data_IF_411235446631
#
_entry.id   IF_411235446631
#
_cell.length_a   1.000
_cell.length_b   1.000
_cell.length_c   1.000
_cell.angle_alpha   90.00
_cell.angle_beta   90.00
_cell.angle_gamma   90.00
#
_symmetry.space_group_name_H-M   'P 1'
#
loop_
_entity.id
_entity.type
_entity.pdbx_description
1 polymer ?
#
# COMPACT_ATOMS: atom_id res chain seq x y z
N UNK A 1 3.52 22.27 6.72
CA UNK A 1 2.36 21.36 6.17
C UNK A 1 1.38 20.86 6.39
N UNK A 2 1.56 20.02 7.51
CA UNK A 2 0.34 19.75 8.14
C UNK A 2 -1.15 20.19 8.35
N UNK A 3 -0.32 21.98 8.97
CA UNK A 3 -1.73 22.59 9.35
C UNK A 3 -1.37 23.64 8.08
N UNK A 4 -1.06 23.65 7.18
CA UNK A 4 -1.99 24.26 5.65
C UNK A 4 -2.69 23.31 5.18
N UNK A 5 -2.75 22.10 5.27
CA UNK A 5 -3.73 21.24 4.85
C UNK A 5 -4.84 20.91 5.68
N UNK A 6 -4.45 21.54 6.88
CA UNK A 6 -6.34 21.54 7.82
C UNK A 6 -6.76 22.42 7.84
N UNK A 7 -5.97 23.81 7.63
CA UNK A 7 -6.72 24.93 7.29
C UNK A 7 -7.59 25.07 6.22
N UNK A 8 -7.18 24.13 5.09
CA UNK A 8 -8.12 23.87 4.30
C UNK A 8 -9.89 22.62 4.88
N UNK A 9 -9.69 22.74 5.93
CA UNK A 9 -10.57 22.03 6.51
C UNK A 9 -10.47 19.90 6.29
N UNK A 10 -9.54 19.94 5.85
CA UNK A 10 -8.93 18.70 5.46
C UNK A 10 -8.48 17.78 6.92
N UNK A 11 -9.31 16.55 7.02
CA UNK A 11 -8.00 15.79 7.95
C UNK A 11 -6.86 15.57 7.35
N UNK A 12 -5.82 14.88 8.44
CA UNK A 12 -4.34 14.43 7.32
C UNK A 12 -4.04 13.33 7.96
N UNK A 13 -4.09 12.22 7.68
CA UNK A 13 -2.92 11.13 7.32
C UNK A 13 -1.55 11.00 7.62
N UNK A 14 -1.09 10.69 8.51
CA UNK A 14 0.47 10.80 8.19
C UNK A 14 1.21 9.48 8.42
N UNK A 15 1.85 9.08 8.11
CA UNK A 15 2.52 7.69 7.55
C UNK A 15 4.09 7.85 7.94
N UNK A 16 4.60 7.13 8.65
CA UNK A 16 6.53 7.46 8.85
C UNK A 16 6.90 5.97 7.48
N UNK A 17 8.07 6.18 7.24
CA UNK A 17 8.70 5.40 6.45
C UNK A 17 8.28 3.78 6.34
N UNK A 18 8.28 3.22 7.53
CA UNK A 18 7.77 2.22 7.56
C UNK A 18 6.59 1.42 7.67
N UNK A 19 5.94 2.52 6.72
CA UNK A 19 4.32 2.30 7.30
C UNK A 19 4.27 2.92 5.06
N UNK A 20 4.94 2.99 4.60
CA UNK A 20 4.77 3.98 3.26
C UNK A 20 5.06 2.73 2.28
N UNK A 21 3.93 2.12 1.96
CA UNK A 21 3.73 0.85 0.89
C UNK A 21 3.19 1.69 -0.52
N UNK A 22 4.21 0.94 -1.52
CA UNK A 22 3.24 1.05 -2.69
C UNK A 22 1.26 1.19 -2.82
N UNK A 23 1.14 -0.25 -2.14
CA UNK A 23 -0.44 -0.40 -2.07
C UNK A 23 -1.44 0.46 -1.41
N UNK A 24 -0.40 0.88 -0.40
CA UNK A 24 -0.96 2.68 0.27
C UNK A 24 -1.39 3.27 -0.32
N UNK A 25 -0.21 3.94 -0.79
CA UNK A 25 -0.25 5.11 -2.05
C UNK A 25 -1.17 4.87 -3.23
N UNK A 26 -0.90 3.18 -3.95
CA UNK A 26 -2.15 2.78 -4.97
C UNK A 26 -3.77 3.33 -4.68
N UNK A 27 -4.05 3.14 -2.88
CA UNK A 27 -5.33 3.15 -2.52
C UNK A 27 -5.88 4.62 -2.49
N UNK A 28 -5.00 5.36 -2.19
CA UNK A 28 -5.71 6.73 -2.39
C UNK A 28 -5.47 7.27 -3.69
N UNK A 29 -4.46 6.96 -4.58
CA UNK A 29 -5.03 7.64 -5.52
C UNK A 29 -5.61 7.42 -6.74
N UNK A 30 -6.49 5.70 -6.64
CA UNK A 30 -7.66 5.50 -7.20
C UNK A 30 -8.63 5.97 -6.68
N UNK A 31 -8.84 6.24 -5.64
CA UNK A 31 -9.90 6.89 -5.25
C UNK A 31 -9.82 9.01 -5.40
N UNK A 32 -8.45 8.90 -6.09
CA UNK A 32 -8.31 10.60 -6.80
C UNK A 32 -7.48 11.45 -5.73
N UNK A 33 -7.49 11.02 -4.10
CA UNK A 33 -6.56 11.75 -3.44
C UNK A 33 -5.58 12.44 -3.15
N UNK A 34 -4.75 13.20 -3.84
CA UNK A 34 -3.43 13.08 -3.88
C UNK A 34 -2.22 12.95 -2.57
N UNK A 35 -1.62 12.82 -2.89
CA UNK A 35 -0.54 12.46 -1.64
C UNK A 35 0.95 12.93 -1.61
N UNK A 36 1.25 13.83 -0.38
CA UNK A 36 2.58 14.37 -0.46
C UNK A 36 3.83 13.71 0.39
N UNK A 37 4.51 13.38 -0.47
CA UNK A 37 5.49 12.41 -0.24
C UNK A 37 6.48 13.47 -0.16
N UNK A 38 7.47 13.41 1.13
CA UNK A 38 8.62 14.06 1.56
C UNK A 38 9.61 12.62 1.36
N UNK A 39 11.10 13.37 0.95
CA UNK A 39 11.94 12.27 0.73
C UNK A 39 13.36 13.11 0.92
N UNK A 40 14.36 12.21 1.44
CA UNK A 40 15.31 12.60 1.63
C UNK A 40 16.48 11.58 -0.12
N UNK A 41 17.12 13.06 -0.39
CA UNK A 41 17.72 12.85 -1.83
C UNK A 41 19.30 12.60 -1.39
N UNK A 42 19.30 10.56 -1.59
CA UNK A 42 20.76 10.44 -1.37
C UNK A 42 21.88 10.47 -2.27
N UNK A 43 22.75 11.21 -2.03
CA UNK A 43 23.63 11.19 -2.87
C UNK A 43 24.76 10.28 -2.56
N UNK A 44 24.85 9.28 -3.27
CA UNK A 44 26.15 7.91 -3.08
C UNK A 44 27.49 9.18 -3.71
N UNK A 45 28.52 8.32 -2.63
CA UNK A 45 29.86 9.15 -2.79
C UNK A 45 30.61 8.58 -3.78
N UNK A 46 29.53 8.58 -5.01
CA UNK A 46 30.79 8.49 -6.75
C UNK A 46 30.52 6.81 -6.74
N UNK A 47 29.85 6.14 -6.25
CA UNK A 47 29.31 4.77 -6.69
C UNK A 47 27.87 4.41 -6.81
N UNK A 48 27.81 4.06 -8.04
CA UNK A 48 26.71 4.04 -9.37
C UNK A 48 26.33 2.61 -9.43
N UNK A 49 25.33 2.14 -8.74
CA UNK A 49 24.23 0.80 -8.67
C UNK A 49 23.18 0.47 -9.53
N UNK A 50 23.66 -0.90 -10.36
CA UNK A 50 22.80 -1.32 -11.35
C UNK A 50 21.79 -1.59 -10.24
N UNK A 51 20.46 -1.45 -10.90
CA UNK A 51 18.87 -1.43 -10.26
C UNK A 51 18.99 -2.93 -10.33
N UNK A 52 19.31 -4.07 -11.35
CA UNK A 52 19.42 -5.51 -10.71
C UNK A 52 20.36 -5.76 -9.70
N UNK A 53 20.94 -5.21 -8.99
CA UNK A 53 21.81 -4.93 -7.67
C UNK A 53 21.03 -4.59 -6.90
N UNK A 54 20.02 -3.57 -6.75
CA UNK A 54 19.57 -2.94 -6.03
C UNK A 54 18.79 -3.87 -4.91
N UNK A 55 18.89 -4.09 -3.38
CA UNK A 55 18.49 -4.84 -2.97
C UNK A 55 17.90 -4.11 -1.56
N UNK A 56 18.10 -3.28 -1.50
CA UNK A 56 17.64 -1.66 -0.65
C UNK A 56 18.70 -1.97 0.68
N UNK A 57 18.61 -2.91 1.21
CA UNK A 57 19.50 -2.91 2.35
C UNK A 57 20.99 -2.25 2.08
N UNK A 58 21.26 -2.12 0.81
CA UNK A 58 22.61 -1.82 0.24
C UNK A 58 22.47 -0.22 0.46
N UNK A 59 21.66 0.29 0.34
CA UNK A 59 21.20 2.10 0.18
C UNK A 59 20.77 1.97 1.71
N UNK A 60 20.84 1.76 3.08
CA UNK A 60 20.38 2.08 4.43
C UNK A 60 22.04 2.03 4.69
N UNK A 61 22.49 1.19 4.42
CA UNK A 61 23.98 0.74 5.00
C UNK A 61 24.87 1.97 4.13
N UNK A 62 24.43 2.29 3.10
CA UNK A 62 25.70 3.34 2.36
C UNK A 62 25.08 4.90 2.67
N UNK A 63 23.89 5.00 3.23
CA UNK A 63 23.39 5.91 4.12
C UNK A 63 23.82 5.94 5.56
N UNK A 64 23.97 4.91 5.97
CA UNK A 64 24.58 4.58 7.68
C UNK A 64 25.91 5.17 7.55
N UNK A 65 26.71 4.84 6.27
CA UNK A 65 28.33 5.16 6.09
C UNK A 65 28.88 5.97 5.52
N UNK A 66 27.49 6.71 4.92
CA UNK A 66 27.73 8.07 4.13
C UNK A 66 27.66 9.78 5.48
N UNK A 67 27.46 9.10 5.93
CA UNK A 67 26.61 10.24 7.54
C UNK A 67 27.75 10.27 8.33
N UNK A 68 29.51 9.73 8.21
CA UNK A 68 30.36 9.09 9.22
C UNK A 68 31.23 10.08 8.78
N UNK A 69 31.69 10.68 7.12
CA UNK A 69 33.02 11.20 6.66
C UNK A 69 32.74 12.36 7.04
N UNK A 70 32.18 13.51 7.28
CA UNK A 70 32.68 14.96 7.56
C UNK A 70 32.39 15.65 9.02
N UNK A 71 32.58 14.43 10.02
CA UNK A 71 32.45 15.17 11.25
C UNK A 71 33.17 14.72 12.73
N UNK A 72 34.20 14.48 12.31
CA UNK A 72 34.79 14.46 13.98
C UNK A 72 35.95 15.62 14.21
N UNK A 73 34.89 15.93 15.20
CA UNK A 73 34.88 17.15 16.07
C UNK A 73 34.38 16.87 17.37
N UNK A 74 35.06 16.91 18.33
CA UNK A 74 35.05 16.32 19.72
C UNK A 74 33.87 16.62 20.03
N UNK A 75 32.87 15.59 20.53
CA UNK A 75 31.42 15.96 21.67
C UNK A 75 31.70 14.89 22.22
N UNK A 76 31.44 15.51 23.78
CA UNK A 76 31.22 14.89 25.45
C UNK A 76 30.16 14.63 25.59
N UNK A 77 30.32 13.52 25.81
CA UNK A 77 29.17 12.63 25.87
C UNK A 77 28.34 12.57 27.38
N UNK A 78 27.14 13.17 27.01
CA UNK A 78 26.19 13.31 28.23
C UNK A 78 25.13 12.39 28.39
N UNK A 79 24.92 11.72 29.22
CA UNK A 79 23.67 10.79 29.33
C UNK A 79 22.25 11.03 29.43
N UNK A 80 21.60 10.87 28.52
CA UNK A 80 20.04 11.05 28.23
C UNK A 80 19.93 10.32 27.60
N UNK A 81 18.40 9.67 27.35
CA UNK A 81 17.74 9.15 26.06
C UNK A 81 18.21 9.50 24.86
N UNK A 82 18.53 8.99 24.25
CA UNK A 82 19.02 9.09 22.50
C UNK A 82 18.52 9.99 22.00
N UNK A 83 18.01 11.30 21.88
CA UNK A 83 17.83 12.07 20.83
C UNK A 83 18.50 11.24 19.78
N UNK A 84 17.52 10.87 19.15
CA UNK A 84 18.06 10.69 17.01
C UNK A 84 18.21 12.32 16.52
N UNK A 85 19.51 12.47 16.33
CA UNK A 85 19.81 13.88 15.85
C UNK A 85 20.20 13.24 14.52
N UNK A 86 18.62 13.39 13.73
CA UNK A 86 18.62 13.27 12.26
C UNK A 86 19.41 14.43 11.85
N UNK A 87 20.47 13.98 10.59
CA UNK A 87 21.05 14.80 10.32
C UNK A 87 19.98 15.86 9.38
N UNK A 88 20.96 17.38 9.74
CA UNK A 88 19.87 18.22 9.04
C UNK A 88 20.18 18.27 6.76
N UNK A 89 19.44 16.92 7.04
CA UNK A 89 19.85 16.35 4.91
C UNK A 89 18.49 17.06 4.80
N UNK A 90 18.30 18.33 3.45
CA UNK A 90 17.21 19.17 2.80
C UNK A 90 16.19 17.90 2.49
N UNK A 91 15.05 17.87 3.18
CA UNK A 91 14.46 17.11 2.42
C UNK A 91 13.42 17.76 1.16
N UNK A 92 12.93 17.05 0.73
CA UNK A 92 12.12 17.12 -1.12
C UNK A 92 10.83 17.07 -0.73
N UNK A 93 9.80 17.45 -0.94
CA UNK A 93 8.07 17.53 -1.10
C UNK A 93 7.90 17.15 -3.01
N UNK A 94 7.55 16.00 -3.03
CA UNK A 94 6.13 16.20 -4.69
C UNK A 94 4.80 15.50 -3.99
N UNK A 95 4.02 16.12 -4.55
CA UNK A 95 2.92 16.07 -4.80
C UNK A 95 2.10 14.65 -5.61
N UNK A 96 2.23 13.60 -5.13
CA UNK A 96 1.49 12.15 -6.19
C UNK A 96 0.11 12.59 -7.05
N UNK A 97 -0.19 12.33 -7.90
CA UNK A 97 -1.58 12.69 -8.56
C UNK A 97 -2.21 11.44 -9.46
N UNK A 98 -1.14 10.64 -9.64
CA UNK A 98 -1.57 9.44 -10.33
C UNK A 98 -0.40 8.53 -10.61
N UNK A 99 -1.02 7.13 -10.95
CA UNK A 99 0.18 6.05 -10.89
C UNK A 99 -0.17 5.32 -12.82
N UNK A 100 0.93 4.38 -12.75
CA UNK A 100 0.72 3.62 -14.09
C UNK A 100 1.11 2.45 -14.04
N UNK A 101 0.06 1.30 -14.16
CA UNK A 101 0.66 -0.40 -13.83
C UNK A 101 1.17 -0.84 -15.45
N UNK A 102 1.76 -1.87 -14.60
CA UNK A 102 2.46 -2.52 -15.78
C UNK A 102 1.49 -3.38 -16.84
N UNK A 103 1.44 -2.73 -17.82
CA UNK A 103 0.68 -3.92 -18.82
C UNK A 103 1.22 -4.69 -19.42
N UNK A 104 0.52 -5.62 -20.53
CA UNK A 104 1.11 -6.84 -20.76
C UNK A 104 1.79 -6.21 -22.07
N UNK A 105 2.00 -4.97 -22.73
CA UNK A 105 2.48 -4.91 -23.73
C UNK A 105 3.73 -4.05 -23.64
N UNK A 106 4.30 -3.41 -22.21
CA UNK A 106 5.31 -3.21 -21.76
C UNK A 106 6.57 -3.88 -21.15
N UNK A 107 7.57 -4.22 -21.66
CA UNK A 107 8.41 -5.24 -21.25
C UNK A 107 8.60 -5.24 -19.66
N UNK A 108 8.34 -6.79 -18.95
CA UNK A 108 8.71 -6.66 -17.84
C UNK A 108 8.89 -5.79 -16.98
N UNK A 109 8.21 -5.38 -15.78
CA UNK A 109 8.57 -4.91 -14.52
C UNK A 109 9.69 -5.09 -13.85
N UNK A 110 10.45 -4.02 -13.52
CA UNK A 110 11.94 -4.21 -12.95
C UNK A 110 11.84 -5.16 -11.44
N UNK A 111 10.23 -5.50 -11.11
CA UNK A 111 10.54 -6.44 -9.83
C UNK A 111 9.71 -7.95 -10.57
N UNK A 112 10.37 -8.33 -9.54
CA UNK A 112 10.15 -9.71 -10.29
C UNK A 112 9.07 -10.37 -9.38
N UNK A 113 8.53 -11.67 -10.44
CA UNK A 113 7.66 -11.91 -9.95
C UNK A 113 7.72 -12.58 -8.09
N UNK A 114 8.64 -12.89 -7.59
CA UNK A 114 8.86 -13.14 -6.13
C UNK A 114 8.59 -12.44 -5.23
N UNK A 115 8.79 -10.88 -5.47
CA UNK A 115 8.75 -9.94 -4.72
C UNK A 115 7.44 -9.33 -4.32
N UNK A 116 6.13 -9.97 -4.97
CA UNK A 116 4.74 -9.36 -4.39
C UNK A 116 4.46 -9.92 -3.57
N UNK A 117 4.74 -9.85 -1.92
CA UNK A 117 4.88 -10.18 -0.85
C UNK A 117 3.07 -10.02 -0.52
N UNK A 118 2.11 -10.44 -0.13
CA UNK A 118 0.70 -10.71 0.53
C UNK A 118 0.01 -10.59 -1.26
N UNK A 119 0.46 -10.03 -2.12
CA UNK A 119 0.03 -9.88 -3.58
C UNK A 119 -0.77 -8.65 -3.80
N UNK A 120 -0.35 -7.47 -2.81
CA UNK A 120 -1.57 -6.45 -2.91
C UNK A 120 -1.14 -5.77 -3.89
N UNK A 121 -2.30 -5.05 -4.32
CA UNK A 121 -2.37 -4.24 -5.91
C UNK A 121 -1.19 -3.32 -5.92
N UNK A 122 -0.55 -2.90 -5.21
CA UNK A 122 0.58 -2.12 -5.24
C UNK A 122 1.98 -2.62 -6.20
N UNK A 123 1.81 -4.42 -6.13
CA UNK A 123 3.21 -4.54 -7.01
C UNK A 123 3.00 -4.13 -8.33
N UNK A 124 1.82 -4.11 -8.63
CA UNK A 124 0.87 -3.50 -10.11
C UNK A 124 1.82 -2.04 -10.10
N UNK A 125 2.18 -1.95 -9.73
CA UNK A 125 2.60 0.01 -9.92
C UNK A 125 3.77 -0.19 -10.74
N UNK A 126 3.85 0.41 -11.74
CA UNK A 126 5.42 0.84 -12.49
C UNK A 126 5.75 1.75 -12.32
N UNK A 127 4.85 3.27 -12.61
CA UNK A 127 4.95 4.80 -12.02
C UNK A 127 4.49 5.43 -11.42
N UNK A 128 5.21 6.20 -10.47
CA UNK A 128 4.12 7.18 -10.25
C UNK A 128 4.32 8.63 -10.17
N UNK A 129 3.51 9.58 -10.98
CA UNK A 129 3.32 10.60 -11.14
C UNK A 129 3.18 11.79 -10.18
N UNK A 130 3.52 12.96 -10.31
CA UNK A 130 3.65 14.01 -9.45
C UNK A 130 3.67 15.43 -10.06
N UNK A 131 3.35 16.19 -9.30
CA UNK A 131 3.93 17.39 -9.40
C UNK A 131 5.22 17.53 -8.62
N UNK A 132 6.32 17.84 -9.18
CA UNK A 132 7.75 18.25 -7.81
C UNK A 132 8.00 19.36 -8.56
N UNK A 133 8.40 20.46 -7.86
CA UNK A 133 8.63 22.21 -8.14
C UNK A 133 9.64 22.65 -8.53
N UNK A 134 10.61 21.28 -8.58
CA UNK A 134 12.16 21.62 -8.98
C UNK A 134 11.87 21.17 -10.49
N UNK A 135 10.86 20.32 -11.34
CA UNK A 135 10.95 19.83 -12.40
C UNK A 135 9.69 19.59 -12.74
N UNK A 136 8.32 19.88 -12.43
CA UNK A 136 7.46 20.47 -13.01
C UNK A 136 6.03 19.23 -12.82
N UNK A 137 4.96 19.94 -13.26
CA UNK A 137 3.86 18.72 -13.34
C UNK A 137 4.28 17.64 -13.92
N UNK A 138 3.71 15.93 -13.88
CA UNK A 138 3.65 15.11 -13.96
C UNK A 138 5.29 14.27 -14.11
N UNK A 139 6.25 14.81 -13.13
CA UNK A 139 7.26 14.32 -12.65
C UNK A 139 6.87 13.22 -12.17
N UNK A 140 8.01 12.14 -13.05
CA UNK A 140 7.81 10.16 -12.97
C UNK A 140 8.87 9.66 -11.89
N UNK A 141 8.17 8.90 -11.14
CA UNK A 141 8.76 8.27 -10.23
C UNK A 141 8.81 7.16 -10.55
N UNK A 142 9.55 6.48 -10.25
CA UNK A 142 9.81 4.73 -10.35
C UNK A 142 10.12 3.81 -8.98
N UNK A 143 9.40 3.01 -8.63
CA UNK A 143 10.01 2.41 -7.37
C UNK A 143 10.73 1.49 -7.57
N UNK A 144 11.99 1.58 -6.96
CA UNK A 144 13.15 0.58 -6.66
C UNK A 144 12.48 -0.38 -5.90
N UNK A 145 13.41 -1.81 -6.35
CA UNK A 145 13.07 -2.75 -5.95
C UNK A 145 12.41 -2.96 -4.17
N UNK A 146 11.49 -3.89 -4.34
CA UNK A 146 10.68 -3.80 -3.15
C UNK A 146 9.36 -4.34 -2.96
N UNK A 147 8.68 -5.44 -2.42
CA UNK A 147 7.72 -5.88 -2.32
C UNK A 147 6.22 -4.75 -2.36
N UNK A 148 4.87 -5.46 -2.49
CA UNK A 148 4.45 -4.34 -2.50
C UNK A 148 3.53 -4.17 -1.02
N UNK A 149 4.42 -4.65 0.06
CA UNK A 149 4.39 -4.38 1.82
C UNK A 149 5.62 -3.66 2.08
N UNK A 150 6.93 -4.27 0.88
CA UNK A 150 8.44 -3.32 1.62
C UNK A 150 8.00 -1.63 1.71
N UNK A 151 8.82 -1.41 2.85
CA UNK A 151 9.14 -0.04 2.43
C UNK A 151 9.71 0.30 1.12
N UNK A 152 9.02 1.50 0.85
CA UNK A 152 9.07 2.38 -0.50
C UNK A 152 10.10 2.97 -0.55
N UNK A 153 10.86 2.52 -1.68
CA UNK A 153 12.07 3.32 -2.55
C UNK A 153 11.59 3.33 -3.68
N UNK A 154 12.12 4.98 -4.13
CA UNK A 154 11.89 5.94 -5.22
C UNK A 154 12.95 6.13 -6.32
N UNK A 155 12.97 5.77 -7.81
CA UNK A 155 13.92 7.15 -8.18
C UNK A 155 13.15 8.08 -9.16
N UNK A 156 13.98 9.18 -9.43
CA UNK A 156 13.39 10.03 -9.89
C UNK A 156 12.80 10.90 -11.24
N UNK A 157 12.77 12.18 -11.58
CA UNK A 157 13.61 12.37 -12.61
C UNK A 157 15.00 13.29 -12.43
N UNK A 158 15.11 13.10 -11.60
CA UNK A 158 16.56 13.86 -10.61
C UNK A 158 17.79 13.09 -11.20
N UNK A 159 18.86 13.22 -12.19
CA UNK A 159 19.58 12.70 -12.98
C UNK A 159 21.29 13.03 -11.98
N UNK A 160 21.99 12.03 -11.84
CA UNK A 160 23.20 12.09 -11.34
C UNK A 160 23.55 12.97 -12.29
N UNK A 161 24.45 14.56 -12.41
CA UNK A 161 24.75 14.57 -13.05
C UNK A 161 26.47 14.12 -13.56
N UNK A 162 27.12 13.40 -12.68
CA UNK A 162 28.18 12.77 -12.59
C UNK A 162 27.76 11.30 -12.41
N UNK A 163 27.70 10.49 -13.95
CA UNK A 163 27.47 9.10 -13.93
C UNK A 163 27.92 8.16 -12.83
N UNK A 164 29.21 8.86 -12.11
CA UNK A 164 29.41 7.82 -10.33
C UNK A 164 28.40 7.86 -9.75
N UNK A 165 27.31 8.63 -9.26
CA UNK A 165 26.72 8.78 -8.25
C UNK A 165 24.80 8.09 -8.70
N UNK A 166 24.34 7.36 -7.86
CA UNK A 166 23.26 6.81 -8.21
C UNK A 166 22.34 5.69 -8.91
N UNK A 167 21.15 5.26 -9.29
CA UNK A 167 21.02 3.80 -9.83
C UNK A 167 20.58 4.06 -11.18
N UNK A 168 21.06 3.06 -12.22
CA UNK A 168 20.82 2.79 -13.17
C UNK A 168 19.73 2.00 -13.81
N UNK A 169 18.72 2.37 -14.51
CA UNK A 169 17.73 1.63 -15.22
C UNK A 169 18.37 0.84 -16.12
N UNK A 170 17.62 -0.81 -16.18
CA UNK A 170 17.94 -1.60 -17.12
C UNK A 170 17.78 -0.71 -18.48
N UNK A 171 18.87 -1.00 -19.32
CA UNK A 171 18.86 0.19 -21.12
C UNK A 171 19.10 1.57 -20.53
N UNK A 172 19.32 1.72 -19.93
CA UNK A 172 19.41 3.22 -19.64
C UNK A 172 20.88 3.51 -19.04
N UNK A 173 21.38 4.82 -19.71
CA UNK A 173 23.07 5.15 -19.78
C UNK A 173 23.07 6.24 -18.66
N UNK A 174 21.84 6.86 -17.97
CA UNK A 174 21.77 8.09 -17.17
C UNK A 174 21.55 6.93 -15.96
N UNK A 175 22.36 7.75 -14.81
CA UNK A 175 22.25 7.44 -12.95
C UNK A 175 20.98 8.17 -12.61
N UNK A 176 20.08 7.94 -12.36
CA UNK A 176 19.00 8.52 -11.18
C UNK A 176 19.18 8.84 -9.93
N UNK A 177 19.05 9.87 -9.46
CA UNK A 177 19.60 10.06 -7.55
C UNK A 177 18.41 8.95 -6.83
N UNK A 178 18.45 7.62 -5.66
CA UNK A 178 17.62 7.24 -5.23
C UNK A 178 16.52 8.32 -3.97
N UNK A 179 15.74 7.95 -3.69
CA UNK A 179 14.34 8.57 -3.05
C UNK A 179 14.07 7.74 -1.82
N UNK A 180 14.90 8.62 -0.66
CA UNK A 180 14.11 7.81 0.42
C UNK A 180 13.20 8.53 1.06
N UNK A 181 12.14 7.93 1.33
CA UNK A 181 10.59 8.42 1.79
C UNK A 181 10.87 8.88 3.01
N UNK A 182 10.70 10.09 3.51
CA UNK A 182 10.81 10.48 4.52
C UNK A 182 9.32 10.50 5.52
N UNK A 183 8.54 11.19 4.83
CA UNK A 183 7.02 11.24 5.80
C UNK A 183 5.94 11.02 4.32
N UNK A 184 4.54 10.38 4.74
CA UNK A 184 3.64 10.53 3.74
C UNK A 184 2.63 11.30 4.41
N UNK A 185 1.97 12.78 3.45
CA UNK A 185 1.28 13.21 4.08
C UNK A 185 0.03 13.14 3.43
N UNK A 186 -1.47 12.59 3.88
CA UNK A 186 -2.82 12.34 3.22
C UNK A 186 -3.91 12.94 3.34
N UNK A 187 -4.25 14.09 2.53
CA UNK A 187 -5.02 15.07 3.03
C UNK A 187 -6.18 13.84 2.89
N UNK A 188 -7.43 13.92 3.77
CA UNK A 188 -8.61 12.52 3.87
C UNK A 188 -9.84 13.96 3.76
N UNK A 189 -11.13 13.29 3.43
CA UNK A 189 -12.14 14.21 3.67
C UNK A 189 -12.12 13.59 5.44
N UNK A 190 -12.50 14.31 6.27
CA UNK A 190 -12.79 14.74 8.08
C UNK A 190 -14.30 13.41 7.86
N UNK A 191 -14.41 12.81 7.27
CA UNK A 191 -15.83 11.72 7.31
C UNK A 191 -15.36 10.46 7.11
N UNK A 192 -13.86 9.74 6.94
CA UNK A 192 -13.05 9.11 6.80
C UNK A 192 -12.39 9.24 7.91
N UNK A 193 -12.29 7.98 8.70
CA UNK A 193 -11.78 7.40 9.75
C UNK A 193 -11.25 6.48 9.94
N UNK A 194 -11.53 5.55 9.85
CA UNK A 194 -10.49 4.21 9.77
C UNK A 194 -9.78 4.26 8.71
N UNK A 195 -8.26 3.88 9.34
CA UNK A 195 -7.26 4.08 8.23
C UNK A 195 -7.03 3.05 6.98
N UNK A 196 -6.33 3.27 6.21
CA UNK A 196 -5.77 2.03 5.51
C UNK A 196 -5.18 0.87 6.03
N UNK A 197 -4.37 1.68 6.94
CA UNK A 197 -3.13 0.59 7.80
C UNK A 197 -3.83 -0.59 8.29
N UNK A 198 -5.10 -0.14 9.02
CA UNK A 198 -5.99 -0.83 10.16
C UNK A 198 -6.65 -1.88 9.15
N UNK A 199 -7.32 -1.84 8.22
CA UNK A 199 -7.55 -2.52 6.95
C UNK A 199 -6.67 -3.67 6.24
N UNK A 200 -5.80 -2.57 5.99
CA UNK A 200 -4.44 -3.97 5.16
C UNK A 200 -4.30 -4.85 6.60
N UNK A 201 -3.99 -5.06 8.16
CA UNK A 201 -3.62 -5.39 9.16
C UNK A 201 -4.81 -6.74 9.30
N UNK A 202 -6.25 -6.28 9.01
CA UNK A 202 -7.27 -7.17 8.95
C UNK A 202 -7.25 -8.27 7.69
N UNK A 203 -7.04 -7.70 6.45
CA UNK A 203 -6.99 -8.29 5.85
C UNK A 203 -5.36 -9.35 5.68
N UNK A 204 -4.37 -9.20 5.82
CA UNK A 204 -3.22 -9.85 6.51
C UNK A 204 -3.35 -11.01 7.40
N UNK A 205 -4.55 -10.83 8.21
CA UNK A 205 -5.08 -12.16 9.42
C UNK A 205 -5.62 -12.68 8.35
N UNK A 206 -6.93 -12.36 7.90
CA UNK A 206 -7.67 -12.74 7.30
C UNK A 206 -7.23 -13.92 5.81
N UNK A 207 -6.16 -13.58 5.03
CA UNK A 207 -5.25 -13.89 4.12
C UNK A 207 -3.99 -14.93 4.81
N UNK A 208 -3.80 -14.94 6.14
CA UNK A 208 -3.17 -16.08 6.63
C UNK A 208 -4.01 -17.15 7.01
N UNK A 209 -5.68 -17.12 7.44
CA UNK A 209 -6.36 -18.13 7.58
C UNK A 209 -6.88 -18.91 6.22
N UNK A 210 -6.52 -17.94 5.09
CA UNK A 210 -7.17 -18.71 4.28
C UNK A 210 -6.24 -19.71 3.16
N UNK A 211 -5.27 -19.27 3.62
CA UNK A 211 -3.75 -19.98 3.35
C UNK A 211 -3.48 -21.31 3.73
N UNK A 212 -4.21 -20.97 5.31
CA UNK A 212 -3.57 -22.10 6.19
C UNK A 212 -5.04 -23.45 5.86
N UNK A 213 -5.84 -22.48 6.05
CA UNK A 213 -7.43 -23.55 5.39
C UNK A 213 -6.99 -23.76 3.81
N UNK A 214 -6.43 -23.49 3.01
CA UNK A 214 -6.34 -23.96 1.29
C UNK A 214 -5.20 -24.74 0.94
N UNK A 215 -3.92 -24.88 1.96
CA UNK A 215 -2.95 -25.34 2.23
C UNK A 215 -1.84 -24.74 0.80
N UNK A 216 -2.17 -23.51 0.62
CA UNK A 216 -1.86 -22.81 -0.58
C UNK A 216 -0.20 -22.65 0.16
N UNK A 217 1.07 -23.20 -0.70
CA UNK A 217 1.88 -23.01 -0.41
C UNK A 217 2.88 -21.38 -1.24
N UNK A 218 2.84 -21.34 -2.23
CA UNK A 218 2.55 -20.24 -2.90
C UNK A 218 2.59 -18.82 -2.45
N UNK A 219 3.45 -17.92 -2.51
CA UNK A 219 2.93 -16.42 -2.17
C UNK A 219 2.51 -15.75 -3.19
N UNK A 220 2.16 -16.49 -4.39
CA UNK A 220 1.25 -15.89 -5.42
C UNK A 220 -0.14 -16.31 -5.51
N UNK A 221 -0.55 -17.49 -4.83
CA UNK A 221 -1.72 -18.09 -5.01
C UNK A 221 -2.61 -17.24 -3.99
N UNK A 222 -2.55 -16.30 -3.19
CA UNK A 222 -3.07 -15.00 -3.19
C UNK A 222 -2.87 -13.99 -3.31
N UNK A 223 -3.89 -12.59 -4.00
CA UNK A 223 -3.61 -11.30 -3.89
C UNK A 223 -4.90 -10.82 -3.63
N UNK A 224 -4.27 -9.57 -3.03
CA UNK A 224 -5.17 -8.69 -2.49
C UNK A 224 -5.55 -7.16 -3.02
N UNK A 225 -6.81 -6.80 -2.99
CA UNK A 225 -6.69 -5.22 -3.79
C UNK A 225 -7.67 -4.51 -2.86
N UNK A 226 -6.99 -3.94 -1.98
CA UNK A 226 -7.54 -2.75 -1.01
C UNK A 226 -7.73 -1.71 -1.66
N UNK A 227 -9.37 -1.25 -2.23
CA UNK A 227 -9.90 0.41 -2.10
C UNK A 227 -10.29 1.39 -1.47
N UNK A 228 -10.13 2.26 -1.34
CA UNK A 228 -11.52 3.17 -1.09
C UNK A 228 -12.42 3.83 -2.19
N UNK A 229 -13.58 3.53 -1.77
CA UNK A 229 -14.74 3.82 -2.86
C UNK A 229 -15.64 4.78 -1.97
N UNK A 230 -16.65 5.17 -2.86
CA UNK A 230 -17.64 5.53 -2.21
C UNK A 230 -18.99 4.62 -2.33
N UNK A 231 -20.15 4.67 -2.08
CA UNK A 231 -21.12 3.75 -1.54
C UNK A 231 -22.21 3.50 -3.01
N UNK A 232 -22.04 5.05 -3.43
CA UNK A 232 -22.70 5.39 -4.51
C UNK A 232 -21.55 4.01 -5.86
N UNK A 233 -20.59 4.35 -5.97
CA UNK A 233 -19.86 4.37 -6.92
C UNK A 233 -19.42 2.63 -7.16
N UNK A 234 -19.59 2.10 -5.62
CA UNK A 234 -19.67 0.46 -5.35
C UNK A 234 -20.58 0.05 -5.41
N UNK A 235 -22.16 0.47 -5.47
CA UNK A 235 -23.52 0.33 -5.91
C UNK A 235 -23.85 -0.07 -7.33
N UNK A 236 -22.96 0.78 -8.17
CA UNK A 236 -22.89 1.08 -9.75
C UNK A 236 -21.98 -0.48 -10.09
N UNK A 237 -21.27 -0.69 -9.39
CA UNK A 237 -19.88 -1.34 -9.72
C UNK A 237 -20.78 -3.08 -9.23
N UNK A 238 -21.33 -3.31 -8.16
CA UNK A 238 -22.14 -4.49 -7.84
C UNK A 238 -23.41 -4.36 -9.04
N UNK A 239 -24.26 -3.60 -9.32
CA UNK A 239 -25.19 -3.60 -9.98
C UNK A 239 -24.59 -3.89 -11.68
N UNK A 240 -23.25 -3.80 -12.30
CA UNK A 240 -22.83 -4.26 -13.25
C UNK A 240 -22.36 -5.60 -13.30
N UNK A 241 -21.93 -6.00 -11.66
CA UNK A 241 -21.32 -7.56 -11.66
C UNK A 241 -22.23 -8.71 -12.45
N UNK A 242 -21.59 -9.38 -12.87
CA UNK A 242 -22.13 -11.00 -13.34
C UNK A 242 -21.97 -11.98 -12.33
N UNK A 243 -20.88 -11.66 -11.65
CA UNK A 243 -20.07 -12.86 -10.66
C UNK A 243 -21.52 -13.25 -9.30
N UNK A 244 -22.22 -11.99 -9.19
CA UNK A 244 -22.74 -12.37 -8.01
C UNK A 244 -24.39 -12.29 -7.98
N UNK A 245 -24.60 -13.67 -7.19
CA UNK A 245 -26.10 -14.61 -7.06
C UNK A 245 -26.57 -12.90 -7.02
N UNK A 246 -27.83 -13.65 -7.68
CA UNK A 246 -28.89 -12.26 -7.96
C UNK A 246 -29.87 -11.38 -6.45
N UNK A 247 -30.00 -12.82 -5.68
CA UNK A 247 -30.53 -12.61 -4.37
C UNK A 247 -29.39 -11.52 -3.47
N UNK A 248 -28.53 -11.80 -3.68
CA UNK A 248 -27.17 -10.85 -3.38
C UNK A 248 -27.17 -10.25 -3.11
N UNK A 249 -27.12 -9.53 -4.82
CA UNK A 249 -27.10 -8.35 -5.47
C UNK A 249 -27.83 -7.65 -5.60
N UNK A 250 -29.40 -7.73 -5.14
CA UNK A 250 -30.15 -7.10 -5.05
C UNK A 250 -30.51 -6.64 -3.15
N UNK A 251 -30.66 -7.40 -2.74
CA UNK A 251 -30.01 -7.15 -1.04
C UNK A 251 -29.26 -6.06 -1.27
N UNK A 252 -27.66 -5.89 -1.87
CA UNK A 252 -26.45 -5.46 -1.59
C UNK A 252 -27.02 -3.67 -2.10
N UNK A 253 -27.84 -4.14 -3.05
CA UNK A 253 -28.33 -2.71 -3.56
C UNK A 253 -29.36 -1.76 -2.74
N UNK A 254 -29.87 -2.49 -1.88
CA UNK A 254 -31.06 -2.25 -1.56
C UNK A 254 -30.87 -1.57 0.06
N UNK A 255 -29.57 -1.95 0.34
CA UNK A 255 -28.76 -1.85 1.92
C UNK A 255 -28.45 -0.47 1.98
N UNK A 256 -28.28 -0.03 3.13
CA UNK A 256 -28.19 1.01 3.48
C UNK A 256 -26.72 1.08 4.08
N UNK A 257 -25.69 1.45 2.81
CA UNK A 257 -24.45 1.00 3.01
C UNK A 257 -23.46 2.64 3.58
N UNK A 258 -22.61 2.73 4.54
CA UNK A 258 -21.99 3.80 4.81
C UNK A 258 -21.53 4.74 3.41
N UNK A 259 -21.58 6.02 3.61
CA UNK A 259 -20.90 7.08 2.55
C UNK A 259 -19.41 6.70 1.89
N UNK A 260 -18.40 6.07 2.45
CA UNK A 260 -17.32 5.69 2.45
C UNK A 260 -17.01 4.43 2.91
N UNK A 261 -16.77 3.44 1.85
CA UNK A 261 -16.16 2.32 1.64
C UNK A 261 -14.63 1.85 1.59
N UNK A 262 -13.75 0.94 2.98
CA UNK A 262 -13.01 0.21 2.43
C UNK A 262 -13.37 -1.07 1.12
N UNK A 263 -12.60 -1.40 0.34
CA UNK A 263 -13.00 -2.81 -0.14
C UNK A 263 -11.76 -3.54 -0.43
N UNK A 264 -11.86 -4.62 0.39
CA UNK A 264 -10.56 -5.74 -0.32
C UNK A 264 -10.77 -7.10 -0.74
N UNK A 265 -10.37 -7.17 -1.71
CA UNK A 265 -10.92 -8.02 -3.09
C UNK A 265 -10.39 -9.17 -2.92
N UNK A 266 -9.90 -9.96 -2.58
CA UNK A 266 -9.46 -11.49 -2.83
C UNK A 266 -9.33 -12.26 -3.65
N UNK A 267 -8.39 -12.36 -4.43
CA UNK A 267 -8.35 -13.59 -5.88
C UNK A 267 -7.64 -14.65 -5.40
N UNK A 268 -7.95 -15.72 -5.83
CA UNK A 268 -7.14 -17.08 -5.23
C UNK A 268 -7.43 -17.71 -6.45
N UNK A 269 -5.50 -18.63 -7.24
CA UNK A 269 -5.32 -18.73 -7.78
C UNK A 269 -5.76 -17.68 -9.21
N UNK A 270 -5.50 -16.44 -9.04
CA UNK A 270 -5.97 -15.08 -10.04
C UNK A 270 -7.69 -15.36 -10.56
N UNK A 271 -8.48 -16.37 -9.73
CA UNK A 271 -9.77 -16.36 -9.43
C UNK A 271 -10.24 -15.28 -8.36
N UNK A 272 -11.14 -14.39 -8.56
CA UNK A 272 -11.97 -13.40 -7.63
C UNK A 272 -12.38 -14.96 -6.63
N UNK A 273 -12.11 -14.02 -5.31
CA UNK A 273 -13.05 -15.40 -4.87
C UNK A 273 -14.09 -14.37 -3.54
N UNK A 274 -13.06 -13.52 -2.74
CA UNK A 274 -14.27 -12.32 -2.09
C UNK A 274 -14.15 -11.47 -2.03
N UNK A 275 -14.90 -10.91 -1.55
CA UNK A 275 -14.76 -9.11 -1.10
C UNK A 275 -15.01 -8.97 0.24
N UNK A 276 -14.48 -8.24 0.88
CA UNK A 276 -14.73 -7.93 2.48
C UNK A 276 -14.46 -6.21 2.36
N UNK A 277 -15.64 -5.77 3.07
CA UNK A 277 -16.42 -4.39 2.90
C UNK A 277 -16.22 -4.09 4.16
N UNK A 278 -15.36 -2.73 4.61
CA UNK A 278 -15.76 -2.25 5.90
C UNK A 278 -16.35 -0.61 5.60
N UNK A 279 -16.90 -0.05 6.77
CA UNK A 279 -17.35 0.93 6.78
C UNK A 279 -15.91 2.01 7.10
N UNK A 280 -15.88 2.71 6.28
CA UNK A 280 -14.55 3.80 6.44
C UNK A 280 -15.06 5.00 7.02
N UNK A 281 -16.35 5.48 7.75
CA UNK A 281 -16.93 6.15 8.52
C UNK A 281 -16.21 5.79 10.29
N UNK A 282 -16.45 4.59 9.98
CA UNK A 282 -16.55 4.16 11.83
C UNK A 282 -15.01 4.85 12.68
N UNK A 283 -15.24 4.34 13.99
CA UNK A 283 -14.31 4.91 14.87
C UNK A 283 -13.73 3.37 14.72
N UNK A 284 -12.07 3.97 14.77
CA UNK A 284 -10.88 2.82 14.31
C UNK A 284 -10.55 2.28 15.47
N UNK A 285 -11.90 1.96 16.66
CA UNK A 285 -11.57 0.94 18.02
C UNK A 285 -12.61 -0.67 17.44
N UNK A 286 -13.28 -0.78 16.39
CA UNK A 286 -13.81 -2.05 16.46
C UNK A 286 -13.87 -2.43 15.30
N UNK A 287 -14.73 -3.77 14.57
CA UNK A 287 -14.33 -4.50 13.56
C UNK A 287 -14.87 -4.02 13.19
N UNK A 288 -14.43 -3.00 11.62
CA UNK A 288 -15.52 -2.09 10.77
C UNK A 288 -15.86 -3.12 9.57
N UNK A 289 -15.58 -4.21 9.63
CA UNK A 289 -16.07 -5.48 8.46
C UNK A 289 -17.73 -5.30 8.51
N UNK A 290 -18.19 -4.85 7.39
CA UNK A 290 -19.58 -5.02 7.51
C UNK A 290 -20.27 -5.85 6.42
N UNK A 291 -19.85 -6.35 5.33
CA UNK A 291 -19.85 -7.85 5.65
C UNK A 291 -18.94 -8.00 4.40
N UNK A 292 -19.48 -9.47 3.74
CA UNK A 292 -18.02 -11.06 3.41
C UNK A 292 -18.76 -11.16 2.14
N UNK A 293 -18.96 -10.56 0.86
CA UNK A 293 -18.91 -11.62 0.04
C UNK A 293 -18.06 -12.58 -0.54
N UNK A 294 -18.63 -14.10 -0.93
CA UNK A 294 -18.01 -14.99 -1.47
C UNK A 294 -18.62 -15.11 -3.07
N UNK A 295 -17.91 -14.98 -3.86
CA UNK A 295 -17.83 -15.33 -5.36
C UNK A 295 -17.64 -16.80 -5.15
N UNK A 296 -16.93 -17.50 -4.51
CA UNK A 296 -16.19 -18.62 -4.35
C UNK A 296 -16.95 -19.60 -3.78
N UNK A 297 -17.90 -20.04 -3.35
CA UNK A 297 -18.43 -21.12 -1.84
C UNK A 297 -17.70 -21.84 -2.27
N UNK A 298 -16.57 -22.45 -2.67
CA UNK A 298 -15.68 -23.84 -2.37
C UNK A 298 -14.94 -23.10 -1.48
N UNK A 299 -14.31 -22.11 -1.65
CA UNK A 299 -13.02 -21.26 -0.77
C UNK A 299 -13.82 -21.66 0.83
N UNK A 300 -15.00 -20.49 0.63
CA UNK A 300 -15.70 -20.38 2.09
C UNK A 300 -16.00 -21.43 2.73
N UNK A 301 -16.80 -22.73 2.19
CA UNK A 301 -16.74 -24.36 2.58
C UNK A 301 -15.71 -24.58 3.30
N UNK A 302 -14.28 -24.72 2.73
CA UNK A 302 -13.11 -24.97 2.96
C UNK A 302 -12.64 -24.09 4.52
N UNK A 303 -12.84 -22.58 4.27
CA UNK A 303 -12.66 -22.28 5.61
C UNK A 303 -13.29 -22.27 6.47
N UNK A 304 -14.67 -22.62 5.87
CA UNK A 304 -15.51 -22.89 7.56
C UNK A 304 -15.19 -23.96 8.01
N UNK A 305 -15.15 -25.19 6.85
CA UNK A 305 -14.45 -26.60 7.70
C UNK A 305 -13.55 -26.64 8.37
N UNK A 306 -12.47 -25.79 8.03
CA UNK A 306 -11.18 -25.41 8.73
C UNK A 306 -11.33 -24.85 10.22
N UNK A 307 -12.14 -23.58 10.29
CA UNK A 307 -12.07 -23.30 11.40
C UNK A 307 -13.40 -23.85 12.48
N UNK A 308 -14.24 -24.59 11.87
CA UNK A 308 -15.02 -25.34 12.54
C UNK A 308 -14.32 -26.76 13.38
N UNK A 309 -13.47 -27.38 12.80
CA UNK A 309 -12.51 -28.29 13.33
C UNK A 309 -11.14 -27.99 14.71
N UNK A 310 -11.24 -26.66 14.35
CA UNK A 310 -10.64 -25.92 16.09
C UNK A 310 -9.32 -25.25 14.99
N UNK A 311 -8.91 -25.01 13.78
CA UNK A 311 -8.15 -24.12 13.34
C UNK A 311 -8.05 -22.59 13.89
N UNK A 312 -6.97 -22.36 14.96
CA UNK A 312 -7.06 -20.88 15.61
C UNK A 312 -6.21 -20.17 14.06
N UNK A 313 -7.71 -19.07 13.54
CA UNK A 313 -7.44 -18.31 13.00
C UNK A 313 -6.38 -16.60 13.95
N UNK A 314 -6.82 -16.61 14.56
CA UNK A 314 -5.94 -15.66 15.40
C UNK A 314 -7.35 -14.33 15.38
N UNK A 315 -8.56 -14.51 14.67
CA UNK A 315 -9.25 -13.30 14.25
C UNK A 315 -10.27 -13.26 15.33
N UNK A 316 -10.66 -12.07 15.47
CA UNK A 316 -12.06 -11.93 16.72
C UNK A 316 -13.09 -12.57 16.06
N UNK A 317 -14.31 -13.41 17.18
CA UNK A 317 -14.98 -14.14 17.03
C UNK A 317 -16.33 -13.32 15.82
N UNK A 318 -16.34 -11.97 16.49
CA UNK A 318 -17.54 -11.35 15.46
C UNK A 318 -16.73 -11.31 13.71
N UNK A 319 -15.52 -11.18 13.33
CA UNK A 319 -14.75 -10.99 12.27
C UNK A 319 -14.99 -12.37 11.81
N UNK A 320 -14.76 -13.69 12.42
CA UNK A 320 -14.76 -15.25 12.07
C UNK A 320 -16.79 -15.51 12.32
N UNK A 321 -17.58 -14.92 12.81
CA UNK A 321 -19.06 -15.14 12.57
C UNK A 321 -19.63 -14.18 10.90
N UNK A 322 -19.30 -13.62 10.69
CA UNK A 322 -19.03 -12.23 10.12
C UNK A 322 -18.63 -13.48 8.45
N UNK A 323 -17.42 -13.94 8.69
CA UNK A 323 -17.02 -14.52 7.37
C UNK A 323 -17.27 -16.21 7.13
N UNK A 324 -17.78 -16.27 8.37
CA UNK A 324 -18.47 -17.64 7.99
C UNK A 324 -19.96 -17.43 7.93
N UNK A 325 -20.70 -16.27 8.35
CA UNK A 325 -21.88 -16.03 7.94
C UNK A 325 -22.83 -16.29 6.87
N UNK A 326 -24.12 -17.21 7.19
CA UNK A 326 -24.68 -17.86 5.64
C UNK A 326 -24.97 -16.59 5.00
N UNK A 327 -25.19 -17.42 3.81
CA UNK A 327 -25.19 -16.54 2.75
C UNK A 327 -27.01 -15.75 2.72
N UNK A 328 -27.67 -16.01 3.59
CA UNK A 328 -29.12 -15.80 3.95
C UNK A 328 -29.20 -14.71 4.86
N UNK A 329 -28.01 -14.18 5.51
CA UNK A 329 -27.92 -13.29 6.22
C UNK A 329 -28.34 -11.86 6.21
N UNK A 330 -28.94 -11.20 4.63
CA UNK A 330 -29.34 -10.37 4.28
C UNK A 330 -30.81 -10.01 4.41
N UNK A 331 -31.51 -11.29 5.58
CA UNK A 331 -32.98 -11.33 5.86
C UNK A 331 -33.06 -10.67 6.26
N UNK A 332 -32.30 -9.23 7.04
CA UNK A 332 -33.16 -8.58 8.16
C UNK A 332 -33.71 -6.85 7.69
#
# INVERSE_FOLDING_TARGET
>A
MVHAIREFGHSVEVYWPGEITLSLLRAYLDYGIPAVLTFRIVRTGGTSVDLADYDGETLEQVVANSGGADSEAEHTVTNGPPHRSFSQEPLHAVTFCGYRTVGKAEGESPMSPQERSLGLGGGKVARLFGHDDQVGPYARHIPLKGGAAAPLHLTGTWTAEDHQCGVRLPGQQKSYLPLIPHLLLVPMYSKIRVRYTAIESWTVMIDQAVRASLFLEDENDTSWEIELTDSSNYKREVARSSHLDEKVRANLLEENLPRFLWVARLSVKKARSAELIYDATDIDEHDSLEHVLWEREEVRGILSQQINSGLDVGLPKAVVDKLLGNADSFSG
#
